data_IF_384709351450
#
_entry.id   IF_384709351450
#
_cell.length_a   1.000
_cell.length_b   1.000
_cell.length_c   1.000
_cell.angle_alpha   90.00
_cell.angle_beta   90.00
_cell.angle_gamma   90.00
#
_symmetry.space_group_name_H-M   'P 1'
#
loop_
_entity.id
_entity.type
_entity.pdbx_description
1 polymer ?
#
# COMPACT_ATOMS: atom_id res chain seq x y z
N UNK A 1 -27.36 -33.02 19.55
CA UNK A 1 -28.20 -32.23 20.04
C UNK A 1 -27.70 -31.23 21.20
N UNK A 2 -28.09 -30.18 22.29
CA UNK A 2 -27.76 -29.66 23.13
C UNK A 2 -28.22 -28.41 23.47
N UNK A 3 -28.58 -27.80 24.38
CA UNK A 3 -29.05 -26.96 25.32
C UNK A 3 -29.82 -25.54 24.02
N UNK A 4 -31.13 -25.03 24.95
CA UNK A 4 -32.21 -24.17 24.10
C UNK A 4 -31.23 -22.90 23.39
N UNK A 5 -31.19 -22.59 22.35
CA UNK A 5 -30.25 -21.46 21.89
C UNK A 5 -28.69 -21.49 21.67
N UNK A 6 -28.47 -22.91 21.97
CA UNK A 6 -26.71 -23.29 21.70
C UNK A 6 -26.62 -23.60 20.27
N UNK A 7 -25.80 -23.13 20.03
CA UNK A 7 -24.90 -23.78 18.40
C UNK A 7 -23.91 -24.71 18.72
N UNK A 8 -23.06 -24.86 19.44
CA UNK A 8 -21.76 -25.99 19.71
C UNK A 8 -22.05 -26.49 21.03
N UNK A 9 -22.20 -27.35 21.26
CA UNK A 9 -21.97 -28.02 22.73
C UNK A 9 -21.58 -29.48 22.64
N UNK A 10 -20.49 -28.89 23.68
CA UNK A 10 -18.95 -29.82 23.60
C UNK A 10 -18.70 -30.20 24.79
N UNK A 11 -17.59 -30.87 25.27
CA UNK A 11 -16.90 -30.84 26.64
C UNK A 11 -15.35 -30.73 26.49
N UNK A 12 -14.59 -30.74 27.35
CA UNK A 12 -13.16 -30.53 27.28
C UNK A 12 -12.25 -31.13 26.13
N UNK A 13 -12.81 -32.30 26.00
CA UNK A 13 -12.35 -33.66 25.11
C UNK A 13 -12.88 -33.10 23.63
N UNK A 14 -13.64 -32.46 23.46
CA UNK A 14 -14.41 -32.01 21.67
C UNK A 14 -15.40 -33.19 21.78
N UNK A 15 -15.58 -33.64 22.81
CA UNK A 15 -17.02 -34.74 22.56
C UNK A 15 -18.34 -34.20 22.84
N UNK A 16 -19.38 -34.78 21.98
CA UNK A 16 -20.79 -33.88 21.61
C UNK A 16 -21.40 -35.39 22.23
N UNK A 17 -23.20 -34.78 22.72
CA UNK A 17 -24.26 -35.37 22.87
C UNK A 17 -25.22 -35.73 21.45
N UNK A 18 -25.89 -36.86 21.41
CA UNK A 18 -26.56 -37.39 19.92
C UNK A 18 -27.79 -37.60 20.56
N UNK A 19 -28.69 -37.45 19.78
CA UNK A 19 -29.90 -37.79 19.70
C UNK A 19 -30.15 -39.18 18.78
N UNK A 20 -29.84 -40.21 18.94
CA UNK A 20 -30.60 -41.68 18.12
C UNK A 20 -31.91 -41.34 17.85
N UNK A 21 -32.08 -42.19 16.43
CA UNK A 21 -33.84 -41.80 16.32
C UNK A 21 -34.46 -43.43 16.80
N UNK A 22 -33.83 -44.23 17.61
CA UNK A 22 -34.61 -45.20 18.27
C UNK A 22 -34.55 -44.95 20.14
N UNK A 23 -33.76 -43.74 20.06
CA UNK A 23 -34.74 -43.48 21.66
C UNK A 23 -35.43 -42.71 21.60
N UNK A 24 -36.70 -43.22 22.49
CA UNK A 24 -38.26 -42.76 22.56
C UNK A 24 -38.03 -41.67 22.97
N UNK A 25 -37.49 -41.58 24.20
CA UNK A 25 -37.87 -40.99 25.39
C UNK A 25 -36.89 -39.92 25.68
N UNK A 26 -35.79 -39.75 25.08
CA UNK A 26 -34.94 -38.35 24.70
C UNK A 26 -35.46 -37.14 24.16
N UNK A 27 -35.76 -36.02 24.92
CA UNK A 27 -36.10 -34.64 24.74
C UNK A 27 -35.65 -34.49 23.57
N UNK A 28 -34.40 -34.46 23.27
CA UNK A 28 -33.22 -34.36 21.97
C UNK A 28 -32.62 -32.86 22.40
N UNK A 29 -32.36 -32.64 24.24
CA UNK A 29 -31.72 -31.38 24.58
C UNK A 29 -30.13 -31.95 25.30
N UNK A 30 -29.61 -30.62 25.98
CA UNK A 30 -28.35 -31.64 26.56
C UNK A 30 -28.21 -32.53 27.40
N UNK A 31 -29.17 -32.86 27.80
CA UNK A 31 -29.35 -34.46 28.56
C UNK A 31 -29.56 -35.68 27.68
N UNK A 32 -29.25 -35.46 26.12
CA UNK A 32 -29.33 -36.49 25.39
C UNK A 32 -27.95 -37.47 25.27
N UNK A 33 -27.71 -38.99 25.79
CA UNK A 33 -26.80 -39.73 25.42
C UNK A 33 -25.67 -39.55 26.51
N UNK A 34 -24.90 -40.60 26.24
CA UNK A 34 -23.65 -39.78 26.79
C UNK A 34 -22.56 -39.14 26.08
N UNK A 35 -21.41 -38.76 26.63
CA UNK A 35 -20.46 -37.82 25.77
C UNK A 35 -19.73 -38.79 25.01
N UNK A 36 -19.59 -38.71 23.49
CA UNK A 36 -19.75 -39.42 22.51
C UNK A 36 -17.98 -38.75 21.80
N UNK A 37 -17.09 -39.61 21.35
CA UNK A 37 -16.08 -39.19 20.98
C UNK A 37 -15.82 -38.77 19.46
N UNK A 38 -15.91 -37.46 18.68
CA UNK A 38 -15.83 -37.36 17.54
C UNK A 38 -14.33 -37.71 16.49
N UNK A 39 -14.48 -38.60 15.91
CA UNK A 39 -13.32 -38.82 14.54
C UNK A 39 -13.47 -37.40 13.74
N UNK A 40 -11.63 -37.13 13.82
CA UNK A 40 -11.00 -36.36 13.21
C UNK A 40 -10.28 -36.54 12.45
N UNK A 41 -9.99 -35.66 11.10
CA UNK A 41 -9.05 -36.22 10.02
C UNK A 41 -7.57 -36.70 10.37
N UNK A 42 -7.02 -35.77 11.42
CA UNK A 42 -5.89 -35.79 11.66
C UNK A 42 -6.13 -35.30 13.33
N UNK A 43 -5.28 -36.12 14.28
CA UNK A 43 -5.57 -36.15 15.81
C UNK A 43 -4.03 -36.35 16.75
N UNK A 44 -3.31 -35.49 16.49
CA UNK A 44 -1.41 -35.38 17.26
C UNK A 44 -1.95 -35.05 18.49
N UNK A 45 -1.08 -35.65 19.20
CA UNK A 45 -0.92 -34.93 20.61
C UNK A 45 -0.56 -33.47 20.95
N UNK A 46 -1.81 -32.14 20.45
CA UNK A 46 -1.51 -30.91 20.58
C UNK A 46 -1.37 -30.26 19.57
N UNK A 47 -1.83 -31.21 18.27
CA UNK A 47 -1.79 -30.66 16.53
C UNK A 47 -2.90 -31.79 15.97
N UNK A 48 -3.17 -31.02 14.81
CA UNK A 48 -3.93 -31.63 13.51
C UNK A 48 -5.33 -30.70 12.94
N UNK A 49 -6.35 -31.69 13.21
CA UNK A 49 -7.58 -30.84 12.69
C UNK A 49 -8.75 -30.84 13.92
N UNK A 50 -9.51 -30.19 13.53
CA UNK A 50 -10.74 -30.12 15.30
C UNK A 50 -11.78 -29.45 14.42
N UNK A 51 -12.87 -29.68 14.26
CA UNK A 51 -14.38 -29.11 13.84
C UNK A 51 -15.07 -30.27 14.59
N UNK A 52 -15.78 -29.34 15.23
CA UNK A 52 -16.71 -29.50 16.68
C UNK A 52 -18.19 -29.61 15.84
N UNK A 53 -18.96 -30.94 15.93
CA UNK A 53 -20.60 -30.87 14.96
C UNK A 53 -21.30 -29.72 15.84
N UNK A 54 -21.80 -29.37 15.35
CA UNK A 54 -22.96 -28.53 15.64
C UNK A 54 -23.97 -28.88 16.32
N UNK A 55 -25.00 -28.81 17.02
CA UNK A 55 -26.26 -28.65 17.34
C UNK A 55 -27.33 -28.73 16.14
N UNK A 56 -27.76 -29.79 15.54
CA UNK A 56 -28.12 -30.08 14.75
C UNK A 56 -28.07 -30.81 13.46
N UNK A 57 -26.39 -30.66 13.73
CA UNK A 57 -25.88 -31.27 12.90
C UNK A 57 -26.43 -33.03 12.84
N UNK A 58 -26.80 -33.76 11.66
CA UNK A 58 -26.57 -35.66 11.70
C UNK A 58 -24.73 -35.43 11.16
N UNK A 59 -24.91 -36.82 12.18
CA UNK A 59 -23.59 -37.36 12.03
C UNK A 59 -23.96 -39.35 12.04
N UNK A 60 -22.62 -39.56 11.90
CA UNK A 60 -22.86 -41.26 11.19
C UNK A 60 -22.00 -42.09 12.40
N UNK A 61 -22.73 -42.33 13.33
CA UNK A 61 -22.06 -43.32 14.69
C UNK A 61 -21.70 -44.92 14.73
N UNK A 62 -20.69 -45.19 15.06
CA UNK A 62 -20.31 -46.41 14.78
C UNK A 62 -20.88 -47.25 16.63
N UNK A 63 -20.39 -48.38 16.79
CA UNK A 63 -20.09 -48.54 17.88
C UNK A 63 -18.72 -49.74 18.08
N UNK A 64 -18.05 -49.33 18.51
CA UNK A 64 -16.59 -50.31 18.99
C UNK A 64 -17.06 -51.80 19.13
N UNK A 65 -16.61 -52.45 18.34
CA UNK A 65 -17.01 -54.26 18.41
C UNK A 65 -18.35 -54.25 18.28
N UNK A 66 -19.01 -53.42 17.85
CA UNK A 66 -20.53 -53.81 17.73
C UNK A 66 -21.38 -53.43 19.34
N UNK A 67 -20.66 -52.77 20.58
CA UNK A 67 -21.04 -52.89 21.73
C UNK A 67 -21.52 -51.69 21.37
N UNK A 68 -23.08 -51.38 22.19
CA UNK A 68 -24.13 -50.21 21.91
C UNK A 68 -23.50 -49.25 23.09
N UNK A 69 -22.88 -49.75 24.04
CA UNK A 69 -22.34 -48.61 25.53
C UNK A 69 -20.83 -48.05 24.73
N UNK A 70 -20.41 -48.54 23.93
CA UNK A 70 -19.61 -47.52 23.27
C UNK A 70 -19.05 -47.08 22.01
N UNK A 71 -20.22 -45.78 21.91
CA UNK A 71 -20.05 -45.12 20.86
C UNK A 71 -19.34 -44.68 20.38
N UNK A 72 -19.18 -44.27 18.76
CA UNK A 72 -17.77 -43.26 18.17
C UNK A 72 -18.54 -42.54 16.65
N UNK A 73 -18.67 -41.02 16.96
CA UNK A 73 -18.95 -40.82 16.04
C UNK A 73 -17.88 -40.84 14.70
N UNK A 74 -18.36 -41.48 13.16
CA UNK A 74 -16.92 -41.46 12.67
C UNK A 74 -16.99 -40.67 11.59
N UNK A 75 -18.00 -40.01 11.06
CA UNK A 75 -17.89 -38.91 10.05
C UNK A 75 -19.52 -38.04 10.19
N UNK A 76 -19.81 -37.43 9.16
CA UNK A 76 -21.01 -36.75 8.77
C UNK A 76 -21.48 -36.14 7.75
N UNK A 77 -22.62 -36.12 7.14
CA UNK A 77 -23.15 -36.16 5.38
C UNK A 77 -23.92 -34.71 5.47
N UNK A 78 -24.12 -34.29 4.12
CA UNK A 78 -24.81 -33.21 4.17
C UNK A 78 -26.29 -33.97 3.70
N UNK A 79 -27.81 -33.49 4.04
CA UNK A 79 -29.03 -33.81 3.57
C UNK A 79 -29.46 -32.54 3.25
N UNK A 80 -31.13 -33.04 3.23
CA UNK A 80 -31.55 -31.70 3.02
C UNK A 80 -31.55 -30.27 3.21
N UNK A 81 -31.57 -30.30 4.48
CA UNK A 81 -32.12 -29.43 5.60
C UNK A 81 -30.39 -28.86 5.87
N UNK A 82 -29.65 -29.80 5.79
CA UNK A 82 -27.93 -29.37 6.12
C UNK A 82 -27.38 -29.80 4.97
N UNK A 83 -27.65 -28.67 3.71
CA UNK A 83 -27.04 -28.47 2.54
C UNK A 83 -25.39 -28.78 2.30
N UNK A 84 -24.58 -28.80 1.61
CA UNK A 84 -23.61 -28.59 1.36
C UNK A 84 -23.26 -27.23 0.91
N UNK A 85 -21.58 -26.17 0.87
CA UNK A 85 -21.68 -25.38 0.78
C UNK A 85 -21.78 -25.19 -0.88
N UNK A 86 -22.03 -24.18 -1.54
CA UNK A 86 -22.51 -23.83 -3.20
C UNK A 86 -23.88 -24.41 -3.35
N UNK A 87 -23.58 -24.47 -5.13
CA UNK A 87 -25.14 -25.25 -5.21
C UNK A 87 -25.16 -25.85 -6.42
N UNK A 88 -24.79 -27.07 -5.58
CA UNK A 88 -24.88 -28.31 -6.65
C UNK A 88 -26.07 -28.63 -7.57
N UNK A 89 -25.77 -29.52 -8.33
CA UNK A 89 -24.82 -30.02 -9.18
C UNK A 89 -23.74 -29.05 -10.06
N UNK A 90 -24.19 -27.58 -9.55
CA UNK A 90 -23.33 -26.13 -10.39
C UNK A 90 -21.95 -25.98 -10.33
N UNK A 91 -22.21 -26.29 -8.83
CA UNK A 91 -20.39 -25.80 -8.34
C UNK A 91 -19.91 -27.14 -8.21
N UNK A 92 -20.32 -27.98 -8.97
CA UNK A 92 -19.62 -29.68 -8.87
C UNK A 92 -17.91 -29.58 -9.13
N UNK A 93 -17.55 -28.51 -9.80
CA UNK A 93 -15.84 -28.36 -10.16
C UNK A 93 -15.23 -27.92 -8.86
N UNK A 94 -15.65 -27.49 -7.45
CA UNK A 94 -15.27 -26.51 -5.94
C UNK A 94 -15.14 -27.84 -5.26
N UNK A 95 -14.38 -27.71 -4.63
CA UNK A 95 -13.64 -27.83 -3.33
C UNK A 95 -14.01 -26.79 -2.07
N UNK A 96 -14.16 -27.10 -1.29
CA UNK A 96 -14.32 -25.99 0.11
C UNK A 96 -13.88 -26.54 1.46
N UNK A 97 -13.33 -25.77 2.48
CA UNK A 97 -13.18 -25.63 3.66
C UNK A 97 -13.78 -24.51 4.21
N UNK A 98 -15.03 -24.35 4.26
CA UNK A 98 -16.12 -23.45 4.89
C UNK A 98 -16.39 -23.35 6.24
N UNK A 99 -16.74 -22.36 7.35
CA UNK A 99 -16.73 -22.11 8.33
C UNK A 99 -17.85 -21.83 8.64
N UNK A 100 -19.12 -21.21 9.44
CA UNK A 100 -19.81 -20.34 10.08
C UNK A 100 -19.50 -19.46 11.42
N UNK A 101 -19.75 -18.14 11.34
CA UNK A 101 -19.46 -17.66 12.58
C UNK A 101 -20.59 -18.08 13.53
N UNK A 102 -19.88 -17.86 14.96
CA UNK A 102 -20.75 -18.22 15.61
C UNK A 102 -21.73 -17.65 16.13
N UNK A 103 -23.20 -17.72 16.25
CA UNK A 103 -24.04 -17.28 16.98
C UNK A 103 -24.10 -15.79 16.30
N UNK A 104 -23.91 -15.89 14.74
CA UNK A 104 -24.07 -14.66 13.89
C UNK A 104 -23.82 -15.38 12.08
N UNK A 105 -23.77 -13.96 11.62
CA UNK A 105 -24.02 -13.80 9.67
C UNK A 105 -22.19 -13.97 9.76
N UNK A 106 -22.33 -15.09 8.73
CA UNK A 106 -21.04 -14.98 7.86
C UNK A 106 -19.81 -16.17 7.94
N UNK A 107 -18.74 -16.48 7.29
CA UNK A 107 -18.37 -17.13 6.75
C UNK A 107 -16.42 -16.80 7.17
N UNK A 108 -16.03 -17.50 7.53
CA UNK A 108 -14.53 -17.64 6.46
C UNK A 108 -14.24 -18.76 5.68
N UNK A 109 -13.59 -19.04 4.37
CA UNK A 109 -13.19 -19.62 3.58
C UNK A 109 -12.45 -19.77 3.19
N UNK A 110 -11.97 -21.15 2.63
CA UNK A 110 -11.03 -21.44 1.67
C UNK A 110 -11.84 -22.45 0.62
N UNK A 111 -11.52 -21.65 -1.05
CA UNK A 111 -11.99 -22.89 -1.56
C UNK A 111 -11.23 -22.72 -3.33
N UNK A 112 -11.50 -24.37 -3.10
CA UNK A 112 -10.49 -24.09 -4.92
C UNK A 112 -11.66 -24.69 -6.07
N UNK A 113 -11.41 -24.28 -6.63
CA UNK A 113 -12.46 -24.28 -8.19
C UNK A 113 -11.07 -24.95 -9.43
N UNK A 114 -11.78 -25.81 -9.70
CA UNK A 114 -10.68 -26.93 -10.82
C UNK A 114 -11.59 -26.79 -12.03
N UNK A 115 -12.71 -26.09 -12.64
CA UNK A 115 -13.20 -25.78 -13.51
C UNK A 115 -12.12 -25.34 -15.16
N UNK A 116 -12.12 -26.06 -16.03
CA UNK A 116 -10.90 -25.61 -16.91
C UNK A 116 -10.94 -24.76 -17.36
N UNK A 117 -9.73 -23.95 -17.39
CA UNK A 117 -9.62 -22.31 -17.79
C UNK A 117 -10.36 -21.36 -16.93
N UNK A 118 -10.56 -21.68 -16.08
CA UNK A 118 -11.33 -20.95 -14.22
C UNK A 118 -11.21 -21.38 -13.25
N UNK A 119 -9.41 -21.64 -13.24
CA UNK A 119 -8.69 -22.52 -12.00
C UNK A 119 -8.75 -21.00 -11.30
N UNK A 120 -9.22 -21.71 -9.71
CA UNK A 120 -8.88 -20.02 -8.93
C UNK A 120 -8.93 -20.96 -7.30
N UNK A 121 -7.78 -20.36 -6.76
CA UNK A 121 -8.25 -20.07 -5.04
C UNK A 121 -8.78 -19.44 -4.69
N UNK A 122 -9.63 -19.25 -3.55
CA UNK A 122 -10.23 -18.22 -3.15
C UNK A 122 -10.46 -18.24 -1.69
N UNK A 123 -9.70 -17.04 -0.77
CA UNK A 123 -9.57 -17.26 0.35
C UNK A 123 -10.32 -15.95 1.06
N UNK A 124 -11.34 -15.90 1.63
CA UNK A 124 -12.02 -15.17 2.65
C UNK A 124 -11.95 -15.08 4.49
N UNK A 125 -11.69 -14.24 4.91
CA UNK A 125 -11.80 -14.00 5.88
C UNK A 125 -12.72 -12.91 6.32
N UNK A 126 -13.50 -13.56 7.66
CA UNK A 126 -14.76 -12.62 7.87
C UNK A 126 -14.47 -11.42 8.70
N UNK A 127 -13.20 -11.15 8.81
CA UNK A 127 -12.61 -10.17 9.81
C UNK A 127 -11.27 -9.50 9.60
N UNK A 128 -10.73 -10.72 10.53
CA UNK A 128 -9.07 -10.42 10.02
C UNK A 128 -8.45 -11.52 9.41
N UNK A 129 -7.19 -11.16 8.59
CA UNK A 129 -6.66 -12.25 8.53
C UNK A 129 -4.96 -11.88 8.80
N UNK A 130 -4.62 -12.22 9.49
CA UNK A 130 -3.18 -12.51 9.75
C UNK A 130 -2.34 -13.13 9.28
N UNK A 131 -1.20 -12.70 8.53
CA UNK A 131 -0.22 -13.87 8.12
C UNK A 131 1.29 -13.87 8.51
N UNK A 132 1.70 -14.80 9.37
CA UNK A 132 2.98 -14.88 10.27
C UNK A 132 3.85 -15.56 9.49
N UNK A 133 5.33 -15.11 9.04
CA UNK A 133 5.96 -15.81 8.57
C UNK A 133 7.50 -15.43 9.27
N UNK A 134 8.17 -16.70 9.83
CA UNK A 134 9.31 -16.31 10.95
C UNK A 134 10.31 -16.69 9.68
N UNK A 135 10.46 -17.21 8.58
CA UNK A 135 11.87 -16.83 7.98
C UNK A 135 11.55 -16.14 6.50
N UNK A 136 11.10 -16.60 5.30
CA UNK A 136 11.10 -15.74 4.27
C UNK A 136 9.66 -16.10 3.46
N UNK A 137 9.23 -14.69 2.96
CA UNK A 137 7.86 -15.07 1.92
C UNK A 137 8.22 -14.42 0.51
N UNK A 138 8.08 -15.31 -0.23
CA UNK A 138 8.30 -14.88 -1.66
C UNK A 138 6.98 -15.29 -2.58
N UNK A 139 6.56 -14.07 -2.95
CA UNK A 139 5.11 -13.52 -3.94
C UNK A 139 5.94 -12.87 -5.55
N UNK A 140 5.02 -14.12 -6.72
CA UNK A 140 5.45 -13.83 -8.21
C UNK A 140 4.11 -14.02 -8.10
N UNK A 141 3.81 -13.13 -9.49
CA UNK A 141 2.18 -12.69 -10.35
C UNK A 141 2.72 -12.29 -11.62
N UNK A 142 2.41 -13.32 -12.33
CA UNK A 142 2.64 -13.39 -13.94
C UNK A 142 2.01 -12.40 -14.56
N UNK A 143 0.96 -12.09 -14.59
CA UNK A 143 0.02 -11.00 -14.97
C UNK A 143 -0.30 -10.18 -14.01
N UNK A 144 -0.85 -9.76 -13.52
CA UNK A 144 -1.47 -8.60 -12.63
C UNK A 144 -1.98 -8.76 -11.25
N UNK A 145 -1.18 -7.98 -10.49
CA UNK A 145 -1.70 -7.73 -9.09
C UNK A 145 -2.35 -6.60 -8.97
N UNK A 146 -3.49 -6.47 -8.24
CA UNK A 146 -4.65 -5.52 -7.78
C UNK A 146 -4.83 -6.00 -6.14
N UNK A 147 -4.30 -4.64 -5.62
CA UNK A 147 -3.88 -4.58 -4.24
C UNK A 147 -5.57 -2.90 -3.75
N UNK A 148 -6.79 -3.13 -3.18
CA UNK A 148 -7.27 -2.29 -2.83
C UNK A 148 -7.40 -1.72 -1.45
N UNK A 149 -6.87 -0.90 -0.96
CA UNK A 149 -6.87 -0.27 1.04
C UNK A 149 -7.93 0.70 1.09
N UNK A 150 -9.23 0.63 1.58
CA UNK A 150 -10.03 1.37 2.13
C UNK A 150 -9.86 2.20 2.64
N UNK A 151 -8.62 2.43 3.58
CA UNK A 151 -8.35 3.05 4.58
C UNK A 151 -6.85 3.58 5.08
N UNK A 152 -6.06 3.11 6.07
CA UNK A 152 -4.46 3.49 5.78
C UNK A 152 -4.02 2.10 5.29
N UNK A 153 -2.92 1.72 4.53
CA UNK A 153 -1.80 1.25 4.47
C UNK A 153 -0.34 1.21 5.29
N UNK A 154 -0.08 0.41 6.49
CA UNK A 154 1.36 1.01 6.81
C UNK A 154 2.54 -0.31 6.56
N UNK A 155 3.28 0.13 6.05
CA UNK A 155 4.57 -0.53 5.49
C UNK A 155 5.73 0.22 6.55
N UNK A 156 6.41 -0.88 7.12
CA UNK A 156 7.76 -0.68 7.91
C UNK A 156 8.56 -1.54 6.95
N UNK A 157 10.35 -1.38 6.30
CA UNK A 157 10.76 -2.09 6.10
C UNK A 157 12.25 -1.68 6.92
N UNK A 158 12.59 -2.80 7.50
CA UNK A 158 13.91 -2.62 8.41
C UNK A 158 15.35 -2.34 7.94
N UNK A 159 15.55 -2.79 6.56
CA UNK A 159 16.81 -2.49 6.31
C UNK A 159 16.79 -1.64 4.95
N UNK A 160 16.62 -2.14 3.71
CA UNK A 160 16.51 -1.60 2.39
C UNK A 160 15.30 -2.09 1.20
N UNK A 161 14.65 -1.51 1.13
CA UNK A 161 13.27 -1.35 -0.15
C UNK A 161 14.25 -0.76 -1.19
N UNK A 162 13.64 -1.67 -2.42
CA UNK A 162 14.03 -1.36 -3.74
C UNK A 162 12.61 -1.40 -4.48
N UNK A 163 12.33 0.01 -5.31
CA UNK A 163 10.79 -0.55 -6.01
C UNK A 163 11.47 -0.30 -7.11
N UNK A 164 11.15 -1.44 -8.32
CA UNK A 164 11.34 -0.88 -9.74
C UNK A 164 9.71 -0.73 -10.37
N UNK A 165 9.45 0.58 -11.11
CA UNK A 165 8.19 0.71 -11.78
C UNK A 165 8.30 0.82 -12.96
N UNK A 166 7.35 0.53 -13.74
CA UNK A 166 7.53 0.40 -15.45
C UNK A 166 7.28 1.75 -16.38
N UNK A 167 6.24 1.97 -16.54
CA UNK A 167 5.48 2.80 -17.63
C UNK A 167 5.14 4.16 -16.76
N UNK A 168 4.12 4.17 -15.71
CA UNK A 168 3.81 5.39 -14.59
C UNK A 168 3.38 5.30 -13.59
N UNK A 169 3.95 6.12 -12.45
CA UNK A 169 3.26 6.21 -11.40
C UNK A 169 2.41 7.67 -11.11
N UNK A 170 1.20 7.16 -11.01
CA UNK A 170 0.24 8.32 -10.97
C UNK A 170 -0.15 8.70 -9.13
N UNK A 171 0.38 9.91 -8.71
CA UNK A 171 0.54 10.02 -7.10
C UNK A 171 -0.84 11.28 -7.66
N UNK A 172 -1.80 11.73 -6.32
CA UNK A 172 -2.68 12.28 -6.06
C UNK A 172 -3.06 13.62 -4.87
N UNK A 173 -1.99 12.76 -3.88
CA UNK A 173 -2.39 13.51 -2.45
C UNK A 173 -0.74 14.31 -2.64
N UNK A 174 -1.11 14.67 -0.70
CA UNK A 174 0.28 15.42 0.02
C UNK A 174 1.71 14.17 -0.06
N UNK A 175 3.11 14.93 -0.58
CA UNK A 175 3.96 13.40 -0.35
C UNK A 175 4.69 14.32 0.54
N UNK A 176 5.17 13.75 1.70
CA UNK A 176 6.62 14.32 2.55
C UNK A 176 7.91 13.12 2.58
N UNK A 177 8.58 13.22 2.06
CA UNK A 177 10.18 13.00 1.89
C UNK A 177 10.89 13.38 2.56
N UNK A 178 11.30 12.41 3.57
CA UNK A 178 12.34 12.51 4.83
C UNK A 178 13.55 11.63 3.90
N UNK A 179 14.52 12.13 3.55
CA UNK A 179 16.13 11.33 3.02
C UNK A 179 17.35 11.84 4.63
N UNK A 180 17.77 10.23 5.12
CA UNK A 180 18.40 10.47 6.31
C UNK A 180 19.60 10.51 5.85
N UNK A 181 20.27 9.81 4.94
CA UNK A 181 21.83 10.37 4.17
C UNK A 181 21.62 10.94 2.79
N UNK A 182 22.13 10.27 1.58
CA UNK A 182 22.42 10.59 0.51
C UNK A 182 21.08 10.61 -0.29
N UNK A 183 20.62 11.55 -1.09
CA UNK A 183 19.20 11.30 -2.56
C UNK A 183 20.09 11.79 -3.42
N UNK A 184 20.16 10.50 -4.54
CA UNK A 184 20.84 10.89 -6.10
C UNK A 184 19.49 10.49 -6.88
N UNK A 185 19.30 11.36 -7.72
CA UNK A 185 18.37 11.52 -8.76
C UNK A 185 19.11 11.54 -10.18
N UNK A 186 18.81 11.00 -11.29
CA UNK A 186 19.39 10.70 -12.42
C UNK A 186 17.96 10.96 -13.44
N UNK A 187 17.43 11.91 -14.14
CA UNK A 187 16.53 12.11 -14.81
C UNK A 187 16.92 11.69 -16.52
N UNK A 188 16.67 11.17 -17.08
CA UNK A 188 17.23 10.86 -18.68
C UNK A 188 16.37 11.27 -19.74
N UNK A 189 15.38 12.11 -19.46
CA UNK A 189 14.68 13.25 -20.66
C UNK A 189 14.44 14.29 -19.70
N UNK A 190 13.12 14.71 -19.82
CA UNK A 190 12.44 16.11 -19.18
C UNK A 190 12.07 16.04 -18.01
N UNK A 191 12.40 16.88 -16.75
CA UNK A 191 11.88 16.63 -15.28
C UNK A 191 11.49 18.39 -15.40
N UNK A 192 10.05 18.48 -15.38
CA UNK A 192 9.25 19.19 -14.84
C UNK A 192 8.88 19.17 -13.57
N UNK A 193 8.98 20.84 -12.87
CA UNK A 193 9.01 20.74 -11.48
C UNK A 193 7.61 22.14 -11.54
N UNK A 194 6.37 21.66 -11.24
CA UNK A 194 5.35 22.54 -11.02
C UNK A 194 5.16 23.42 -9.71
N UNK A 195 5.10 24.10 -9.04
CA UNK A 195 4.92 24.58 -7.40
C UNK A 195 3.63 25.42 -7.88
N UNK A 196 2.63 25.40 -7.25
CA UNK A 196 1.46 25.98 -7.66
C UNK A 196 1.03 27.33 -6.61
N UNK A 197 1.76 26.61 -5.20
CA UNK A 197 2.39 28.02 -4.04
C UNK A 197 4.02 28.18 -4.14
N UNK A 198 3.78 28.41 -2.55
CA UNK A 198 5.76 28.90 -2.61
C UNK A 198 6.80 27.57 -2.74
N UNK A 199 7.63 28.18 -3.14
CA UNK A 199 8.94 27.24 -3.11
C UNK A 199 9.95 27.63 -2.48
N UNK A 200 10.16 27.00 -1.32
CA UNK A 200 11.12 27.28 -0.34
C UNK A 200 12.44 26.41 -0.36
N UNK A 201 13.56 26.87 -0.67
CA UNK A 201 15.04 27.09 -0.81
C UNK A 201 16.22 27.04 0.28
N UNK A 202 16.30 25.96 0.99
CA UNK A 202 17.63 26.08 2.29
C UNK A 202 18.77 25.35 1.78
N UNK A 203 20.01 26.16 1.71
CA UNK A 203 21.14 25.14 1.59
C UNK A 203 22.07 25.13 2.38
N UNK A 204 22.23 24.12 3.05
CA UNK A 204 23.63 24.40 4.77
C UNK A 204 24.97 24.89 3.98
N UNK A 205 25.48 24.26 2.75
CA UNK A 205 26.65 24.58 2.14
C UNK A 205 26.51 25.16 0.83
N UNK A 206 27.22 24.34 -0.49
CA UNK A 206 27.70 24.66 -1.55
C UNK A 206 26.63 24.58 -2.19
N UNK A 207 26.02 25.41 -3.09
CA UNK A 207 24.91 24.92 -4.49
C UNK A 207 26.10 25.57 -5.78
N UNK A 208 26.70 24.59 -6.27
CA UNK A 208 26.43 24.44 -8.09
C UNK A 208 25.96 24.61 -8.77
N UNK A 209 25.46 25.50 -9.95
CA UNK A 209 24.59 24.95 -10.82
C UNK A 209 25.84 25.13 -12.20
N UNK A 210 25.24 24.22 -13.15
CA UNK A 210 26.14 24.55 -14.48
C UNK A 210 24.58 23.99 -15.33
N UNK A 211 24.17 25.08 -16.29
CA UNK A 211 23.18 25.26 -17.70
C UNK A 211 23.93 25.10 -18.52
N UNK A 212 23.93 24.29 -19.62
CA UNK A 212 24.78 24.40 -21.28
C UNK A 212 23.71 24.72 -21.94
N UNK A 213 22.84 24.78 -22.03
CA UNK A 213 22.01 25.57 -23.09
C UNK A 213 21.49 26.89 -22.53
N UNK A 214 20.78 27.35 -22.38
CA UNK A 214 19.86 29.07 -21.99
C UNK A 214 19.63 28.67 -20.61
N UNK A 215 19.72 29.81 -19.97
CA UNK A 215 19.10 29.65 -18.79
C UNK A 215 18.21 31.27 -18.39
N UNK A 216 16.77 31.11 -18.68
CA UNK A 216 15.70 32.07 -18.40
C UNK A 216 15.29 32.26 -16.95
N UNK A 217 15.39 33.42 -16.29
CA UNK A 217 14.22 33.90 -15.39
C UNK A 217 13.72 34.75 -15.59
N UNK A 218 12.10 34.72 -14.88
CA UNK A 218 11.50 35.71 -15.29
C UNK A 218 10.88 35.77 -13.87
N UNK A 219 10.90 37.26 -12.98
CA UNK A 219 10.18 37.27 -11.79
C UNK A 219 9.35 38.66 -11.79
N UNK A 220 8.05 38.20 -11.94
CA UNK A 220 7.03 39.18 -12.10
C UNK A 220 7.08 40.61 -10.79
N UNK A 221 7.24 40.10 -9.69
CA UNK A 221 7.52 41.16 -8.77
C UNK A 221 9.08 41.72 -8.69
N UNK A 222 9.56 41.84 -6.77
CA UNK A 222 10.82 41.75 -7.20
C UNK A 222 12.11 40.76 -6.62
N UNK A 223 13.09 40.83 -7.55
CA UNK A 223 14.19 40.03 -7.26
C UNK A 223 14.97 40.71 -6.18
N UNK A 224 15.94 40.08 -5.37
CA UNK A 224 16.35 40.52 -4.35
C UNK A 224 17.58 39.71 -4.20
N UNK A 225 18.74 40.47 -4.31
CA UNK A 225 19.80 39.41 -4.14
C UNK A 225 20.70 40.53 -3.19
N UNK A 226 21.45 39.61 -2.37
CA UNK A 226 22.34 39.88 -0.78
C UNK A 226 23.61 38.97 -0.96
N UNK A 227 24.83 39.84 -0.96
CA UNK A 227 26.16 38.67 -1.23
C UNK A 227 26.94 39.28 0.04
N UNK A 228 27.32 38.57 0.85
CA UNK A 228 27.69 38.66 2.27
C UNK A 228 29.96 38.84 2.07
N UNK A 229 30.45 38.34 0.99
CA UNK A 229 31.31 38.68 -0.16
C UNK A 229 31.24 38.89 -0.95
N UNK A 230 32.21 38.98 -2.20
CA UNK A 230 32.21 39.14 -3.77
C UNK A 230 31.10 39.07 -4.39
N UNK A 231 30.55 40.11 -4.82
CA UNK A 231 30.17 39.35 -6.33
C UNK A 231 30.61 39.58 -8.01
N UNK A 232 30.93 38.64 -8.57
CA UNK A 232 31.74 38.69 -9.94
C UNK A 232 30.52 38.14 -10.75
N UNK A 233 30.40 39.00 -11.90
CA UNK A 233 29.54 38.73 -13.14
C UNK A 233 30.24 38.84 -14.14
N UNK A 234 31.03 37.27 -14.65
CA UNK A 234 31.58 37.48 -15.88
C UNK A 234 30.91 37.36 -17.22
N UNK A 235 30.49 38.32 -17.73
CA UNK A 235 29.68 38.03 -19.40
C UNK A 235 30.79 38.58 -20.65
N UNK A 236 30.81 37.19 -21.44
CA UNK A 236 31.91 36.99 -22.65
C UNK A 236 31.52 37.81 -23.74
N UNK A 237 30.30 38.27 -24.15
CA UNK A 237 29.90 38.99 -25.57
C UNK A 237 28.97 39.99 -25.24
N UNK A 238 28.09 40.29 -24.50
CA UNK A 238 27.38 41.47 -23.64
C UNK A 238 26.49 42.01 -22.69
N UNK A 239 26.77 42.21 -22.20
CA UNK A 239 25.78 42.89 -20.54
C UNK A 239 25.18 43.97 -20.65
N UNK A 240 23.89 43.67 -20.75
CA UNK A 240 22.72 44.61 -20.96
C UNK A 240 21.86 45.25 -19.58
N UNK A 241 21.95 46.62 -18.98
CA UNK A 241 20.93 46.64 -18.01
C UNK A 241 19.76 47.24 -18.66
N UNK A 242 18.44 47.38 -18.17
CA UNK A 242 17.50 47.82 -19.04
C UNK A 242 16.30 48.16 -17.90
N UNK A 243 15.97 49.63 -17.85
CA UNK A 243 14.91 50.31 -17.15
C UNK A 243 14.34 50.98 -17.87
N UNK A 244 12.96 50.55 -18.22
CA UNK A 244 12.16 51.17 -19.53
C UNK A 244 12.85 51.50 -20.64
N UNK A 245 13.34 52.78 -20.84
CA UNK A 245 13.71 53.72 -22.37
C UNK A 245 15.74 53.42 -22.00
N UNK A 246 15.68 53.50 -20.31
CA UNK A 246 17.59 53.80 -19.94
C UNK A 246 17.91 52.24 -20.39
N UNK A 247 19.19 52.45 -20.92
CA UNK A 247 20.07 51.42 -21.09
C UNK A 247 21.54 51.38 -20.56
N UNK A 248 21.74 50.89 -19.55
CA UNK A 248 23.59 50.34 -19.57
C UNK A 248 23.89 49.27 -20.74
N UNK A 249 24.65 49.20 -21.61
CA UNK A 249 24.77 48.02 -21.81
C UNK A 249 27.08 48.19 -22.72
N UNK A 250 27.41 46.90 -22.19
CA UNK A 250 28.74 46.64 -21.97
C UNK A 250 29.30 45.67 -23.03
N UNK A 251 29.60 45.70 -24.20
CA UNK A 251 30.60 45.00 -25.25
C UNK A 251 31.81 44.31 -24.82
N UNK A 252 32.24 43.06 -25.40
CA UNK A 252 33.02 42.75 -25.55
C UNK A 252 34.37 43.48 -26.21
N UNK A 253 34.02 44.27 -27.07
CA UNK A 253 35.53 44.81 -27.31
C UNK A 253 35.56 46.48 -26.92
N UNK A 254 35.17 45.97 -25.32
CA UNK A 254 35.32 46.94 -24.19
C UNK A 254 34.61 48.37 -24.45
N UNK A 255 33.15 48.57 -25.34
CA UNK A 255 32.86 49.48 -25.42
C UNK A 255 31.67 49.54 -24.36
N UNK A 256 31.46 51.00 -23.32
CA UNK A 256 30.44 50.70 -22.91
C UNK A 256 29.34 51.67 -23.23
N UNK A 257 27.80 51.83 -23.53
CA UNK A 257 27.20 52.69 -23.94
C UNK A 257 26.05 52.82 -22.44
N UNK A 258 26.00 54.31 -22.42
CA UNK A 258 25.11 54.80 -21.18
C UNK A 258 23.93 55.48 -22.24
N UNK A 259 22.69 55.09 -22.79
CA UNK A 259 21.46 55.82 -23.16
C UNK A 259 20.62 56.19 -22.16
N UNK A 260 19.81 57.31 -22.51
CA UNK A 260 18.73 57.13 -21.45
C UNK A 260 18.20 59.11 -22.48
N UNK A 261 17.02 59.45 -22.19
CA UNK A 261 15.76 60.22 -22.17
C UNK A 261 16.89 61.27 -21.62
N UNK A 262 17.41 61.53 -20.19
CA UNK A 262 18.10 62.52 -19.99
C UNK A 262 19.49 62.01 -19.44
N UNK A 263 20.17 61.96 -19.23
CA UNK A 263 21.53 61.54 -18.33
C UNK A 263 22.16 63.05 -17.30
N UNK A 264 21.95 62.87 -16.33
CA UNK A 264 22.52 63.47 -15.48
C UNK A 264 23.94 63.40 -14.11
N UNK A 265 24.90 64.13 -14.71
CA UNK A 265 26.09 63.30 -13.85
C UNK A 265 26.08 64.75 -12.66
N UNK A 266 26.02 64.68 -11.48
CA UNK A 266 26.59 65.37 -10.20
C UNK A 266 27.40 65.05 -9.30
N UNK A 267 28.38 65.98 -9.02
CA UNK A 267 29.62 65.53 -8.17
C UNK A 267 29.86 66.13 -7.18
N UNK A 268 30.00 66.58 -5.66
CA UNK A 268 30.15 67.44 -4.84
C UNK A 268 31.38 67.75 -5.13
N UNK A 269 32.56 66.75 -5.56
CA UNK A 269 34.01 67.42 -5.79
C UNK A 269 34.48 67.55 -7.19
N UNK A 270 34.86 66.36 -8.13
CA UNK A 270 34.65 66.45 -9.41
C UNK A 270 34.62 65.54 -10.07
N UNK A 271 34.35 65.40 -11.38
CA UNK A 271 34.56 64.57 -12.45
C UNK A 271 35.45 64.48 -13.43
N UNK A 272 36.05 63.81 -13.65
CA UNK A 272 37.46 63.09 -14.55
C UNK A 272 37.18 62.23 -15.62
N UNK A 273 37.12 62.85 -16.26
CA UNK A 273 37.49 61.88 -17.98
C UNK A 273 38.87 62.01 -18.18
N UNK A 274 39.32 60.91 -18.62
CA UNK A 274 40.65 60.71 -20.09
C UNK A 274 40.36 60.13 -20.92
N UNK A 275 40.31 60.16 -22.23
CA UNK A 275 40.03 59.88 -23.62
C UNK A 275 40.95 60.42 -24.39
N UNK A 276 41.51 60.01 -25.26
CA UNK A 276 41.96 60.41 -27.00
C UNK A 276 41.00 61.37 -27.45
N UNK A 277 39.96 61.38 -27.37
CA UNK A 277 39.28 62.46 -27.99
C UNK A 277 37.73 62.24 -27.02
N UNK A 278 37.08 63.97 -27.01
CA UNK A 278 36.04 64.26 -26.64
C UNK A 278 34.94 64.80 -27.19
N UNK A 279 33.68 64.33 -27.82
CA UNK A 279 33.08 65.04 -28.44
C UNK A 279 31.48 65.42 -27.58
N UNK A 280 31.52 66.83 -27.33
CA UNK A 280 30.00 67.26 -26.74
C UNK A 280 29.51 67.93 -28.13
N UNK A 281 27.93 67.12 -28.71
CA UNK A 281 27.48 67.78 -29.98
C UNK A 281 26.25 68.91 -29.25
#
# INVERSE_FOLDING_TARGET
TGPAGEEIFCDEHGRVRVRFHWDRYCPGNEDSSCWIRVSQAWAGAGFGNLAIPRVGQEVIVDFLNGDPDQPIIMGRTYHQDNRSPGSLPGTKTQMTIRSKTYKGGGFNELRFEDATGQEQVYIHAQKNMDTEVLNNRTTDVKMDHTETIGNNQKITVGLGQTVTVGKENAGGHDQAVTVAHDQSVSVGNDQTLNVTNDRKKDVGNNQDSKVVGDDTEKVEKSQNITVGKDYTLTVTDSLTIKVGECVLKMNKDGTIMLNGVKIQFKADDSIKGVASTVHFN
#
